data_IF_219944923087
#
_entry.id   IF_219944923087
#
_cell.length_a   1.000
_cell.length_b   1.000
_cell.length_c   1.000
_cell.angle_alpha   90.00
_cell.angle_beta   90.00
_cell.angle_gamma   90.00
#
_symmetry.space_group_name_H-M   'P 1'
#
loop_
_entity.id
_entity.type
_entity.pdbx_description
1 polymer ?
#
# COMPACT_ATOMS: atom_id res chain seq x y z
N UNK A 1 22.46 -58.95 -29.45
CA UNK A 1 22.03 -59.73 -28.65
C UNK A 1 23.26 -59.46 -27.57
N UNK A 2 22.03 -59.61 -26.52
CA UNK A 2 23.16 -58.96 -25.05
C UNK A 2 22.76 -60.39 -24.20
N UNK A 3 23.33 -60.63 -23.51
CA UNK A 3 23.70 -61.71 -22.16
C UNK A 3 22.99 -61.52 -20.86
N UNK A 4 21.46 -61.83 -20.86
CA UNK A 4 20.80 -61.48 -19.62
C UNK A 4 21.92 -61.94 -18.45
N UNK A 5 22.20 -61.41 -17.30
CA UNK A 5 21.97 -61.41 -15.92
C UNK A 5 21.10 -61.29 -15.41
N UNK A 6 20.71 -61.78 -13.93
CA UNK A 6 19.93 -61.28 -13.58
C UNK A 6 20.34 -60.23 -12.44
N UNK A 7 19.49 -59.31 -12.24
CA UNK A 7 19.54 -58.30 -11.46
C UNK A 7 20.29 -57.10 -12.42
N UNK A 8 20.92 -57.35 -13.34
CA UNK A 8 21.90 -56.66 -13.67
C UNK A 8 21.55 -55.21 -14.11
N UNK A 9 22.56 -54.40 -14.43
CA UNK A 9 21.69 -52.82 -16.00
C UNK A 9 22.42 -53.67 -17.23
N UNK A 10 21.21 -53.76 -18.46
CA UNK A 10 21.83 -53.63 -20.10
C UNK A 10 21.74 -52.15 -20.17
N UNK A 11 23.24 -52.09 -20.53
CA UNK A 11 23.23 -50.22 -21.03
C UNK A 11 23.94 -50.21 -22.31
N UNK A 12 23.03 -49.96 -23.25
CA UNK A 12 22.89 -50.07 -24.73
C UNK A 12 23.12 -48.82 -25.03
N UNK A 13 23.43 -47.54 -26.15
CA UNK A 13 23.47 -46.50 -27.19
C UNK A 13 22.72 -45.50 -26.40
N UNK A 14 23.71 -45.16 -24.91
CA UNK A 14 23.09 -44.18 -24.19
C UNK A 14 22.34 -44.78 -22.98
N UNK A 15 20.94 -45.71 -23.03
CA UNK A 15 19.91 -46.23 -22.39
C UNK A 15 19.99 -47.35 -21.19
N UNK A 16 19.35 -47.35 -20.33
CA UNK A 16 19.96 -48.54 -19.46
C UNK A 16 18.28 -48.58 -19.16
N UNK A 17 18.19 -50.19 -19.14
CA UNK A 17 17.59 -50.79 -19.02
C UNK A 17 17.65 -51.74 -17.55
N UNK A 18 16.73 -52.23 -16.81
CA UNK A 18 16.68 -53.37 -15.43
C UNK A 18 15.61 -54.82 -15.53
N UNK A 19 15.88 -55.93 -16.01
CA UNK A 19 15.04 -56.77 -16.27
C UNK A 19 14.95 -57.52 -14.94
N UNK A 20 13.70 -57.19 -14.54
CA UNK A 20 13.39 -57.49 -12.94
C UNK A 20 12.70 -58.90 -13.11
N UNK A 21 12.69 -59.82 -12.17
CA UNK A 21 12.23 -61.01 -12.15
C UNK A 21 12.74 -62.51 -12.38
N UNK A 22 11.83 -63.41 -12.48
CA UNK A 22 12.55 -64.71 -13.93
C UNK A 22 12.09 -64.89 -14.86
N UNK A 23 13.09 -64.64 -15.72
CA UNK A 23 12.56 -64.97 -16.60
C UNK A 23 12.25 -66.10 -17.72
N UNK A 24 11.68 -67.07 -18.34
CA UNK A 24 11.55 -68.45 -18.60
C UNK A 24 12.47 -68.08 -20.28
N UNK A 25 12.87 -69.57 -20.55
CA UNK A 25 13.64 -69.80 -21.71
C UNK A 25 12.26 -69.34 -22.94
N UNK A 26 12.95 -68.79 -23.69
CA UNK A 26 12.26 -68.26 -24.94
C UNK A 26 11.39 -66.73 -24.46
N UNK A 27 11.58 -66.11 -23.59
CA UNK A 27 11.18 -64.73 -23.38
C UNK A 27 11.72 -63.79 -24.40
N UNK A 28 11.26 -62.68 -24.59
CA UNK A 28 11.81 -61.45 -25.86
C UNK A 28 11.56 -60.49 -25.30
N UNK A 29 12.18 -59.30 -24.93
CA UNK A 29 12.29 -57.99 -25.07
C UNK A 29 12.72 -57.37 -26.29
N UNK A 30 12.12 -56.67 -26.89
CA UNK A 30 12.43 -55.74 -28.23
C UNK A 30 12.31 -54.17 -27.22
N UNK A 31 13.04 -53.51 -27.65
CA UNK A 31 13.32 -52.04 -27.47
C UNK A 31 13.63 -51.23 -28.83
N UNK A 32 12.41 -50.99 -29.10
CA UNK A 32 12.41 -49.96 -30.55
C UNK A 32 12.34 -48.57 -30.66
N UNK A 33 12.97 -47.97 -31.62
CA UNK A 33 12.80 -46.28 -31.68
C UNK A 33 11.05 -45.94 -32.02
N UNK A 34 10.83 -45.06 -30.96
CA UNK A 34 9.20 -44.33 -31.29
C UNK A 34 9.03 -43.59 -32.84
N UNK A 35 9.14 -44.60 -33.77
CA UNK A 35 9.69 -44.12 -35.10
C UNK A 35 7.92 -43.03 -35.30
N UNK A 36 6.96 -43.33 -35.05
CA UNK A 36 5.48 -42.80 -35.09
C UNK A 36 5.25 -41.56 -33.84
N UNK A 37 6.01 -40.97 -33.36
CA UNK A 37 6.28 -39.93 -32.35
C UNK A 37 5.50 -38.62 -32.73
N UNK A 38 4.41 -38.17 -33.32
CA UNK A 38 3.96 -37.48 -33.99
C UNK A 38 2.97 -36.56 -33.27
N UNK A 39 2.37 -37.70 -32.53
CA UNK A 39 1.48 -37.61 -31.06
C UNK A 39 1.53 -37.19 -29.43
N UNK A 40 3.46 -37.49 -29.33
CA UNK A 40 3.51 -37.94 -27.64
C UNK A 40 3.40 -36.56 -27.12
N UNK A 41 2.53 -36.08 -26.42
CA UNK A 41 2.48 -35.04 -26.11
C UNK A 41 3.33 -35.04 -24.28
N UNK A 42 3.65 -36.19 -24.08
CA UNK A 42 3.66 -36.29 -22.12
C UNK A 42 4.82 -35.22 -21.86
N UNK A 43 5.16 -34.14 -22.60
CA UNK A 43 6.29 -33.11 -22.12
C UNK A 43 5.27 -31.98 -21.99
N UNK A 44 4.49 -32.20 -22.75
CA UNK A 44 3.13 -30.78 -22.55
C UNK A 44 2.24 -31.13 -21.69
N UNK A 45 1.79 -31.94 -21.33
CA UNK A 45 1.36 -33.03 -20.36
C UNK A 45 2.10 -32.65 -18.77
N UNK A 46 3.60 -32.79 -18.89
CA UNK A 46 4.24 -32.82 -17.45
C UNK A 46 4.41 -31.13 -17.25
N UNK A 47 4.58 -30.10 -18.34
CA UNK A 47 4.93 -28.91 -18.52
C UNK A 47 3.35 -28.30 -17.64
N UNK A 48 2.22 -28.60 -18.01
CA UNK A 48 0.87 -28.41 -17.71
C UNK A 48 0.43 -29.07 -16.33
N UNK A 49 0.92 -29.99 -15.76
CA UNK A 49 0.98 -30.57 -14.71
C UNK A 49 2.12 -29.57 -13.51
N UNK A 50 3.55 -29.00 -13.71
CA UNK A 50 3.65 -28.07 -12.93
C UNK A 50 3.10 -26.57 -12.56
N UNK A 51 1.67 -26.24 -13.59
CA UNK A 51 1.03 -25.20 -13.16
C UNK A 51 0.31 -25.51 -11.59
N UNK A 52 -0.26 -26.60 -11.31
CA UNK A 52 -0.80 -26.76 -10.48
C UNK A 52 0.28 -27.83 -9.16
N UNK A 53 1.68 -27.84 -9.61
CA UNK A 53 2.52 -28.28 -8.84
C UNK A 53 2.61 -27.19 -8.01
N UNK A 54 3.06 -27.40 -6.62
CA UNK A 54 3.03 -27.09 -5.63
C UNK A 54 5.44 -26.94 -5.62
N UNK A 55 5.81 -25.97 -6.27
CA UNK A 55 7.46 -25.88 -6.67
C UNK A 55 7.90 -24.15 -5.71
N UNK A 56 6.63 -23.70 -5.35
CA UNK A 56 7.11 -22.30 -4.78
C UNK A 56 7.54 -22.33 -3.31
N UNK A 57 8.18 -21.61 -2.57
CA UNK A 57 7.79 -21.57 -1.26
C UNK A 57 8.30 -22.62 0.00
N UNK A 58 9.35 -23.26 -0.74
CA UNK A 58 10.07 -24.72 -0.05
C UNK A 58 9.29 -25.81 -0.80
N UNK A 59 8.38 -25.75 -1.70
CA UNK A 59 6.89 -26.96 -2.32
C UNK A 59 5.73 -26.61 -1.66
N UNK A 60 5.29 -25.84 -0.97
CA UNK A 60 4.09 -25.49 -0.54
C UNK A 60 2.99 -24.78 -1.04
N UNK A 61 3.67 -23.92 -1.95
CA UNK A 61 2.73 -23.25 -3.12
C UNK A 61 2.66 -23.58 -4.43
N UNK A 62 1.85 -23.30 -5.32
CA UNK A 62 1.84 -23.22 -6.97
C UNK A 62 2.38 -21.94 -7.18
N UNK A 63 2.44 -21.51 -9.15
CA UNK A 63 2.42 -20.58 -9.45
C UNK A 63 1.37 -19.29 -8.96
N UNK A 64 0.16 -20.21 -9.63
CA UNK A 64 -0.60 -19.10 -8.90
C UNK A 64 -1.20 -18.95 -7.89
N UNK A 65 -0.67 -19.66 -6.73
CA UNK A 65 -0.63 -19.51 -5.32
C UNK A 65 -0.11 -17.99 -4.82
N UNK A 66 1.30 -18.81 -5.24
CA UNK A 66 1.93 -17.45 -5.31
C UNK A 66 1.74 -15.86 -5.89
N UNK A 67 1.37 -15.86 -7.12
CA UNK A 67 1.19 -14.80 -8.05
C UNK A 67 -0.13 -14.61 -7.24
N UNK A 68 -1.43 -14.75 -6.79
CA UNK A 68 -2.41 -14.54 -6.05
C UNK A 68 -1.80 -14.01 -4.45
N UNK A 69 -1.18 -14.70 -3.51
CA UNK A 69 -0.13 -14.15 -2.12
C UNK A 69 0.37 -12.58 -2.66
N UNK A 70 0.93 -12.77 -3.71
CA UNK A 70 1.68 -11.33 -3.97
C UNK A 70 1.02 -10.30 -4.31
N UNK A 71 -0.38 -10.53 -5.03
CA UNK A 71 -1.29 -9.72 -5.68
C UNK A 71 -2.25 -9.08 -4.21
N UNK A 72 -2.27 -10.13 -3.70
CA UNK A 72 -3.25 -9.92 -2.66
C UNK A 72 -2.38 -8.62 -0.93
N UNK A 73 -0.84 -9.28 -0.90
CA UNK A 73 -0.30 -8.54 -0.12
C UNK A 73 -0.12 -7.02 -0.50
N UNK A 74 0.05 -6.98 -2.02
CA UNK A 74 0.36 -5.48 -2.78
C UNK A 74 -0.98 -4.55 -2.05
N UNK A 75 -2.59 -5.39 -2.75
CA UNK A 75 -3.55 -4.75 -2.77
C UNK A 75 -4.11 -4.26 -1.12
N UNK A 76 -3.24 -4.71 -0.19
CA UNK A 76 -3.75 -5.06 1.61
C UNK A 76 -2.75 -3.64 1.58
N UNK A 77 -1.34 -3.98 1.20
CA UNK A 77 -0.64 -2.58 1.59
C UNK A 77 -1.26 -1.30 1.27
N UNK A 78 -1.60 -1.43 -0.02
CA UNK A 78 -2.03 -0.10 -0.81
C UNK A 78 -3.04 0.62 0.29
N UNK A 79 -4.23 -0.43 0.66
CA UNK A 79 -5.30 0.00 1.08
C UNK A 79 -5.06 0.70 2.32
N UNK A 80 -3.81 -0.37 3.18
CA UNK A 80 -3.19 0.19 4.59
C UNK A 80 -2.62 1.40 4.44
N UNK A 81 -1.92 1.96 3.26
CA UNK A 81 -1.19 3.36 3.07
C UNK A 81 -2.30 4.20 2.70
N UNK A 82 -3.61 3.94 2.00
CA UNK A 82 -4.62 4.66 1.75
C UNK A 82 -5.30 5.68 2.91
N UNK A 83 -5.97 4.39 4.05
CA UNK A 83 -6.17 4.67 5.79
C UNK A 83 -5.69 5.59 6.15
N UNK A 84 -4.17 5.20 6.30
CA UNK A 84 -3.23 5.91 6.94
C UNK A 84 -3.04 7.43 6.22
N UNK A 85 -2.98 7.62 5.53
CA UNK A 85 -2.88 9.15 4.67
C UNK A 85 -4.24 9.70 4.77
N UNK A 86 -5.84 8.63 4.83
CA UNK A 86 -6.90 9.91 5.05
C UNK A 86 -6.78 10.04 7.00
N UNK A 87 -6.71 9.19 8.03
CA UNK A 87 -6.25 9.34 8.78
C UNK A 87 -5.33 10.45 9.58
N UNK A 88 -4.09 10.57 8.56
CA UNK A 88 -3.21 11.60 8.39
C UNK A 88 -3.66 12.94 8.19
N UNK A 89 -4.69 12.90 7.32
CA UNK A 89 -5.30 14.14 6.32
C UNK A 89 -6.58 15.22 7.59
N UNK A 90 -7.08 13.64 8.13
CA UNK A 90 -8.31 13.95 8.83
C UNK A 90 -7.72 14.98 10.44
N UNK A 91 -6.31 14.58 10.66
CA UNK A 91 -5.32 15.02 12.23
C UNK A 91 -4.85 16.38 11.90
N UNK A 92 -4.43 16.41 10.11
CA UNK A 92 -4.27 17.33 10.00
C UNK A 92 -4.94 19.20 9.69
N UNK A 93 -6.13 18.82 9.70
CA UNK A 93 -7.07 19.33 9.61
C UNK A 93 -7.69 19.45 11.13
N UNK A 94 -8.03 18.74 12.01
CA UNK A 94 -8.22 18.68 12.92
C UNK A 94 -7.29 19.64 13.96
N UNK A 95 -5.99 19.87 13.37
CA UNK A 95 -4.78 20.35 14.34
C UNK A 95 -4.96 22.07 13.83
N UNK A 96 -5.14 22.22 12.67
CA UNK A 96 -5.22 23.31 11.91
C UNK A 96 -6.57 24.46 12.43
N UNK A 97 -7.80 23.71 12.54
CA UNK A 97 -8.80 24.04 13.23
C UNK A 97 -7.99 24.58 14.75
N UNK A 98 -7.52 23.81 15.23
CA UNK A 98 -7.02 24.03 16.80
C UNK A 98 -6.52 25.26 16.82
N UNK A 99 -5.16 25.33 15.98
CA UNK A 99 -4.32 25.79 16.07
C UNK A 99 -5.43 27.39 15.66
N UNK A 100 -6.61 27.25 14.48
CA UNK A 100 -6.77 28.57 13.89
C UNK A 100 -8.32 28.61 15.39
N UNK A 101 -8.42 28.16 16.25
CA UNK A 101 -9.28 28.93 17.31
C UNK A 101 -8.27 29.16 18.16
N UNK A 102 -7.21 28.92 18.65
CA UNK A 102 -6.13 29.23 19.57
C UNK A 102 -5.30 30.86 19.32
N UNK A 103 -5.74 30.69 17.94
CA UNK A 103 -4.25 32.03 17.46
C UNK A 103 -5.27 32.71 16.31
N UNK A 104 -6.71 32.31 15.81
CA UNK A 104 -7.25 32.97 14.70
C UNK A 104 -8.01 34.39 15.83
N UNK A 105 -7.95 35.45 14.61
CA UNK A 105 -8.32 36.86 14.96
C UNK A 105 -9.49 36.57 14.66
N UNK A 106 -10.56 36.82 16.05
CA UNK A 106 -11.53 37.17 15.46
C UNK A 106 -11.96 38.67 14.62
N UNK A 107 -12.36 38.84 13.87
CA UNK A 107 -12.51 39.92 13.10
C UNK A 107 -13.73 40.61 13.68
N UNK A 108 -15.39 39.65 14.05
CA UNK A 108 -16.12 40.38 14.32
C UNK A 108 -15.74 41.50 15.85
N UNK A 109 -15.08 40.50 16.90
CA UNK A 109 -14.61 41.06 17.89
C UNK A 109 -13.68 41.48 18.01
N UNK A 110 -12.76 41.98 17.20
CA UNK A 110 -11.69 42.70 17.08
C UNK A 110 -12.56 44.20 16.23
N UNK A 111 -13.29 44.14 15.51
CA UNK A 111 -14.37 45.05 14.69
C UNK A 111 -15.47 45.48 16.13
N UNK A 112 -15.58 45.18 17.10
CA UNK A 112 -16.39 45.34 18.21
C UNK A 112 -15.47 46.12 19.09
N UNK A 113 -14.16 45.55 19.56
CA UNK A 113 -13.11 46.65 20.06
C UNK A 113 -12.65 47.92 19.08
N UNK A 114 -12.75 47.41 18.33
CA UNK A 114 -12.75 48.79 17.16
C UNK A 114 -14.00 50.09 17.71
N UNK A 115 -14.76 49.84 17.40
CA UNK A 115 -15.81 50.82 17.32
C UNK A 115 -16.20 50.91 18.84
N UNK A 116 -15.39 50.19 19.87
CA UNK A 116 -15.22 50.58 21.58
C UNK A 116 -14.56 51.76 21.56
N UNK A 117 -13.11 51.30 20.60
CA UNK A 117 -12.07 52.30 20.98
C UNK A 117 -12.62 53.75 19.84
N UNK A 118 -12.97 53.67 18.81
CA UNK A 118 -13.29 54.88 18.42
C UNK A 118 -14.38 55.93 19.07
N UNK A 119 -15.34 54.86 19.91
CA UNK A 119 -16.54 55.65 20.29
C UNK A 119 -15.62 56.48 21.28
N UNK A 120 -14.97 55.43 22.65
CA UNK A 120 -13.95 56.19 23.54
C UNK A 120 -13.20 57.19 23.35
N UNK A 121 -12.53 57.54 21.83
CA UNK A 121 -11.79 58.27 21.23
C UNK A 121 -13.27 59.76 21.11
N UNK A 122 -14.05 59.71 20.50
CA UNK A 122 -14.93 60.38 20.47
C UNK A 122 -15.67 61.27 21.72
N UNK A 123 -15.76 60.28 22.75
CA UNK A 123 -15.77 60.74 23.98
C UNK A 123 -15.08 61.43 24.45
N UNK A 124 -13.96 61.13 24.17
CA UNK A 124 -12.43 61.72 25.01
C UNK A 124 -12.43 62.86 24.19
N UNK A 125 -12.73 63.30 23.32
CA UNK A 125 -12.71 64.72 22.43
C UNK A 125 -13.62 65.28 22.72
N UNK A 126 -15.02 65.09 23.11
CA UNK A 126 -15.90 66.00 23.71
C UNK A 126 -15.72 66.16 25.01
N UNK A 127 -14.97 65.69 25.96
CA UNK A 127 -14.71 65.91 26.99
C UNK A 127 -13.87 66.89 27.11
N UNK A 128 -13.20 66.99 26.14
CA UNK A 128 -11.60 67.83 25.95
C UNK A 128 -12.30 69.38 25.64
N UNK A 129 -13.25 69.07 24.73
CA UNK A 129 -14.00 70.42 24.04
C UNK A 129 -14.81 70.99 25.06
N UNK A 130 -15.64 70.24 25.99
CA UNK A 130 -16.08 70.74 27.25
C UNK A 130 -15.06 71.40 28.47
N UNK A 131 -13.89 70.53 28.53
CA UNK A 131 -12.93 71.40 29.50
C UNK A 131 -12.30 72.70 28.69
N UNK A 132 -12.21 72.70 27.51
CA UNK A 132 -11.91 73.96 26.69
C UNK A 132 -12.53 75.24 26.88
N UNK A 133 -13.99 74.81 27.15
CA UNK A 133 -15.27 75.86 26.98
C UNK A 133 -14.96 76.02 28.46
N UNK A 134 -14.97 75.06 29.47
CA UNK A 134 -14.99 75.41 30.90
C UNK A 134 -14.03 76.46 31.32
N UNK A 135 -12.16 76.29 30.56
CA UNK A 135 -11.44 77.40 30.97
C UNK A 135 -11.76 78.24 30.38
N UNK A 136 -11.78 78.60 29.03
CA UNK A 136 -12.02 79.83 28.71
C UNK A 136 -13.30 80.84 29.43
N UNK A 137 -14.29 79.85 29.66
CA UNK A 137 -15.33 80.76 30.78
C UNK A 137 -15.15 81.19 31.98
N UNK A 138 -13.75 80.27 32.75
CA UNK A 138 -13.18 80.93 33.91
C UNK A 138 -12.02 82.13 32.79
N UNK A 139 -11.37 81.60 32.42
CA UNK A 139 -10.41 82.81 31.81
C UNK A 139 -11.06 84.27 31.73
N UNK A 140 -12.28 84.11 31.07
CA UNK A 140 -13.46 85.19 30.74
C UNK A 140 -14.20 85.66 32.05
N UNK A 141 -13.88 84.98 32.97
CA UNK A 141 -14.61 85.53 34.31
C UNK A 141 -13.66 85.95 35.24
N UNK A 142 -12.29 85.78 35.23
CA UNK A 142 -10.84 85.94 35.53
C UNK A 142 -10.34 87.20 35.23
N UNK A 143 -10.65 87.64 34.20
CA UNK A 143 -9.89 88.56 33.06
C UNK A 143 -10.61 90.32 33.30
N UNK A 144 -11.83 90.25 33.76
CA UNK A 144 -12.11 91.70 34.19
C UNK A 144 -11.73 92.24 35.63
#
# INVERSE_FOLDING_TARGET
TYTYTPGADISYNGWTVKITGAPATNDTFSIDPNTNGTADGSNAAALAALQTKNMLAGGTTTYQGAYAQIVSAVGSKAHEVQTMGAAADNLLESTTAAQQQLSGVNLDEEATNMLKYQQAYMAAGKIMQTASQLFDMLLNLGGN
#
